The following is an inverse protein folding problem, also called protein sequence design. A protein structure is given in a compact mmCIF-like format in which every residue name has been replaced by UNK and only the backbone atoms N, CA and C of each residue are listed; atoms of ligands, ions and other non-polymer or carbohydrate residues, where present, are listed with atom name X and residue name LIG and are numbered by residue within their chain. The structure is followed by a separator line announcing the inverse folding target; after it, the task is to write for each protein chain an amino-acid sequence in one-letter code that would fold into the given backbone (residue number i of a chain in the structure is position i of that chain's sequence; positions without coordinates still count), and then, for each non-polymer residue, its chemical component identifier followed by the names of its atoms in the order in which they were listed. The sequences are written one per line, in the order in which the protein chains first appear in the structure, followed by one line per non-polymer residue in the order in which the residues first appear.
data_IF_692060727576
#
_entry.id   IF_692060727576
#
_cell.length_a   1.000
_cell.length_b   1.000
_cell.length_c   1.000
_cell.angle_alpha   90.00
_cell.angle_beta   90.00
_cell.angle_gamma   90.00
#
_symmetry.space_group_name_H-M   'P 1'
#
loop_
_entity.id
_entity.type
_entity.pdbx_description
1 polymer ?
#
# COMPACT_ATOMS: atom_id res chain seq x y z
N UNK A 1 -17.53 -34.98 58.75
CA UNK A 1 -17.14 -34.45 57.66
C UNK A 1 -15.95 -34.59 57.11
N UNK A 2 -16.09 -34.88 55.57
CA UNK A 2 -14.76 -35.40 55.13
C UNK A 2 -14.39 -34.17 53.76
N UNK A 3 -13.12 -33.72 53.89
CA UNK A 3 -12.24 -32.40 53.06
C UNK A 3 -11.97 -33.13 51.86
N UNK A 4 -12.50 -32.53 50.46
CA UNK A 4 -12.31 -33.65 49.29
C UNK A 4 -11.06 -31.97 49.12
N UNK A 5 -10.03 -32.63 48.64
CA UNK A 5 -9.09 -31.12 48.16
C UNK A 5 -9.27 -31.12 46.55
N UNK A 6 -10.19 -29.96 46.73
CA UNK A 6 -9.99 -29.20 44.79
C UNK A 6 -8.91 -29.50 44.11
N UNK A 7 -8.11 -30.37 43.39
CA UNK A 7 -6.82 -30.27 42.60
C UNK A 7 -7.12 -30.03 41.53
N UNK A 8 -7.05 -28.22 41.37
CA UNK A 8 -6.34 -27.58 40.14
C UNK A 8 -5.68 -28.12 39.29
N UNK A 9 -5.87 -29.09 38.37
CA UNK A 9 -5.29 -29.10 37.68
C UNK A 9 -4.98 -28.29 36.09
N UNK A 10 -4.08 -27.83 36.05
CA UNK A 10 -3.70 -26.22 35.07
C UNK A 10 -3.06 -27.38 34.25
N UNK A 11 -3.99 -27.45 33.21
CA UNK A 11 -3.03 -28.35 32.00
C UNK A 11 -3.12 -26.90 31.40
N UNK A 12 -1.63 -26.57 31.57
CA UNK A 12 -1.16 -26.02 30.49
C UNK A 12 -0.71 -26.19 29.21
N UNK A 13 -1.87 -26.38 28.51
CA UNK A 13 -2.08 -26.73 26.75
C UNK A 13 -0.21 -25.68 26.25
N UNK A 14 0.36 -26.35 26.72
CA UNK A 14 1.67 -26.38 25.37
C UNK A 14 1.24 -26.24 24.07
N UNK A 15 0.43 -25.65 23.34
CA UNK A 15 0.77 -25.86 22.09
C UNK A 15 1.95 -25.18 21.10
N UNK A 16 2.51 -26.26 20.99
CA UNK A 16 3.93 -26.73 20.32
C UNK A 16 3.29 -26.10 19.36
N UNK A 17 3.65 -24.24 18.88
CA UNK A 17 3.90 -24.29 17.85
C UNK A 17 4.56 -24.28 16.96
N UNK A 18 4.47 -25.64 15.96
CA UNK A 18 5.28 -26.09 14.95
C UNK A 18 5.40 -24.87 14.22
N UNK A 19 6.71 -24.42 13.43
CA UNK A 19 7.05 -23.57 12.97
C UNK A 19 6.69 -23.56 11.62
N UNK A 20 5.70 -22.54 11.05
CA UNK A 20 5.13 -22.77 10.08
C UNK A 20 5.92 -22.30 9.12
N UNK A 21 6.41 -22.97 7.48
CA UNK A 21 7.41 -22.41 6.58
C UNK A 21 6.73 -21.72 5.47
N UNK A 22 6.33 -20.53 5.35
CA UNK A 22 6.02 -19.87 4.08
C UNK A 22 6.65 -19.31 3.16
N UNK A 23 6.28 -19.92 1.98
CA UNK A 23 6.55 -19.53 0.25
C UNK A 23 6.04 -18.06 0.18
N UNK A 24 6.38 -16.81 0.29
CA UNK A 24 5.41 -15.88 -0.48
C UNK A 24 6.30 -15.22 -1.34
N UNK A 25 4.80 -14.93 -2.20
CA UNK A 25 4.91 -13.81 -3.05
C UNK A 25 4.89 -12.61 -3.05
N UNK A 26 5.57 -11.52 -3.76
CA UNK A 26 4.41 -10.03 -3.27
C UNK A 26 3.45 -9.86 -2.49
N UNK A 27 2.63 -10.44 -3.75
CA UNK A 27 1.00 -10.21 -3.05
C UNK A 27 0.33 -11.55 -2.17
N UNK A 28 1.01 -11.73 -1.62
CA UNK A 28 0.49 -13.12 -0.62
C UNK A 28 1.48 -12.37 0.28
N UNK A 29 2.57 -11.30 0.51
CA UNK A 29 3.02 -10.60 1.82
C UNK A 29 2.23 -9.16 2.17
N UNK A 30 1.33 -8.72 0.78
CA UNK A 30 1.08 -7.75 0.69
C UNK A 30 -0.58 -8.09 1.28
N UNK A 31 -1.00 -8.95 0.96
CA UNK A 31 -2.36 -9.44 1.65
C UNK A 31 -2.40 -9.96 3.00
N UNK A 32 -1.48 -10.32 3.23
CA UNK A 32 -1.12 -11.13 4.68
C UNK A 32 -0.85 -9.43 5.85
N UNK A 33 0.29 -8.91 5.22
CA UNK A 33 0.59 -7.80 6.01
C UNK A 33 -0.65 -6.37 6.34
N UNK A 34 -1.77 -6.75 5.15
CA UNK A 34 -3.28 -5.83 5.63
C UNK A 34 -4.27 -6.46 6.25
N UNK A 35 -4.39 -7.85 5.94
CA UNK A 35 -5.07 -8.62 6.58
C UNK A 35 -5.33 -8.69 8.44
N UNK A 36 -3.63 -8.87 8.35
CA UNK A 36 -3.24 -9.07 10.15
C UNK A 36 -2.69 -7.57 10.64
N UNK A 37 -2.73 -6.66 9.59
CA UNK A 37 -2.75 -5.37 10.94
C UNK A 37 -3.94 -5.09 11.59
N UNK A 38 -3.54 -5.07 12.79
CA UNK A 38 -4.62 -4.60 13.96
C UNK A 38 -5.11 -3.11 13.85
N UNK A 39 -4.21 -2.18 13.33
CA UNK A 39 -4.64 -0.50 13.19
C UNK A 39 -5.85 -0.60 11.64
N UNK A 40 -5.77 -1.24 10.86
CA UNK A 40 -6.16 -1.70 9.83
C UNK A 40 -7.84 -1.80 9.84
N UNK A 41 -8.27 -2.93 11.17
CA UNK A 41 -8.77 -3.88 11.65
C UNK A 41 -9.72 -2.87 12.63
N UNK A 42 -8.95 -2.02 13.38
CA UNK A 42 -10.06 -1.07 14.72
C UNK A 42 -10.22 -0.03 13.84
N UNK A 43 -9.71 0.17 12.34
CA UNK A 43 -10.55 1.61 11.53
C UNK A 43 -11.38 0.93 11.53
N UNK A 44 -11.50 -0.41 10.39
CA UNK A 44 -12.73 -0.80 10.12
C UNK A 44 -13.84 -0.85 11.15
N UNK A 45 -13.81 -1.39 12.72
CA UNK A 45 -14.17 -1.15 13.61
C UNK A 45 -14.89 -0.17 13.64
N UNK A 46 -13.98 1.26 13.66
CA UNK A 46 -14.64 2.43 13.94
C UNK A 46 -15.60 2.98 12.56
N UNK A 47 -15.17 2.71 11.30
CA UNK A 47 -16.18 2.80 9.91
C UNK A 47 -17.73 2.32 10.31
N UNK A 48 -17.70 0.99 10.63
CA UNK A 48 -18.27 -0.14 11.16
C UNK A 48 -19.51 0.73 12.01
N UNK A 49 -18.85 1.54 13.23
CA UNK A 49 -19.74 2.11 14.66
C UNK A 49 -20.12 3.49 13.69
N UNK A 50 -19.47 4.44 12.83
CA UNK A 50 -19.73 5.43 12.16
C UNK A 50 -20.93 5.50 11.46
N UNK A 51 -21.03 4.52 10.44
CA UNK A 51 -22.03 4.02 9.67
C UNK A 51 -23.09 3.59 10.72
N UNK A 52 -23.47 2.92 11.51
CA UNK A 52 -24.97 2.54 12.35
C UNK A 52 -24.95 4.08 12.57
N UNK A 53 -24.03 5.32 13.26
CA UNK A 53 -24.76 6.19 13.73
C UNK A 53 -25.00 7.18 12.65
N UNK A 54 -24.59 6.98 11.54
CA UNK A 54 -25.10 8.19 10.49
C UNK A 54 -26.21 7.47 10.00
N UNK A 55 -26.78 6.12 9.63
CA UNK A 55 -27.46 5.43 9.48
C UNK A 55 -28.91 5.80 10.56
N UNK A 56 -28.42 5.97 11.80
CA UNK A 56 -29.51 5.96 12.69
C UNK A 56 -30.18 7.50 13.04
N UNK A 57 -29.19 8.38 12.78
CA UNK A 57 -29.26 9.87 12.03
C UNK A 57 -29.84 10.16 10.99
N UNK A 58 -30.29 9.39 9.69
CA UNK A 58 -30.61 9.37 8.24
C UNK A 58 -31.89 9.21 8.67
N UNK A 59 -32.44 7.99 9.75
CA UNK A 59 -33.31 7.52 9.88
C UNK A 59 -35.01 8.29 10.28
N UNK A 60 -33.87 9.15 11.39
CA UNK A 60 -34.45 10.17 12.48
C UNK A 60 -34.64 11.16 12.41
N UNK A 61 -34.65 12.08 11.06
CA UNK A 61 -34.05 13.09 10.64
C UNK A 61 -35.03 14.47 11.75
N UNK A 62 -36.14 13.99 12.66
CA UNK A 62 -36.29 14.98 13.76
C UNK A 62 -35.44 15.35 14.97
N UNK A 63 -34.33 14.51 15.27
CA UNK A 63 -33.27 14.76 15.93
C UNK A 63 -32.41 15.93 15.45
N UNK A 64 -32.34 16.16 14.32
CA UNK A 64 -31.18 16.58 13.55
C UNK A 64 -31.86 18.38 12.84
N UNK A 65 -33.12 18.60 13.12
CA UNK A 65 -33.76 19.84 12.64
C UNK A 65 -32.79 20.64 14.02
N UNK A 66 -32.26 22.07 13.73
CA UNK A 66 -32.25 22.67 14.12
C UNK A 66 -33.65 23.46 15.31
N UNK A 67 -33.55 23.17 16.39
CA UNK A 67 -34.47 23.31 17.29
C UNK A 67 -34.30 25.51 17.17
N UNK A 68 -35.34 25.97 16.22
CA UNK A 68 -35.53 27.18 15.81
C UNK A 68 -37.01 27.29 17.28
N UNK A 69 -35.97 27.41 18.26
CA UNK A 69 -36.81 28.54 18.89
C UNK A 69 -37.27 29.96 18.57
N UNK A 70 -38.31 29.79 18.25
CA UNK A 70 -38.97 30.93 17.77
C UNK A 70 -39.33 32.49 19.20
N UNK A 71 -38.79 33.13 18.80
CA UNK A 71 -38.32 34.24 19.31
C UNK A 71 -39.88 35.39 19.49
N UNK A 72 -40.75 35.40 19.99
CA UNK A 72 -42.45 35.69 20.00
C UNK A 72 -41.63 37.10 20.50
N UNK A 73 -40.30 37.80 20.96
CA UNK A 73 -40.19 39.41 20.93
C UNK A 73 -40.22 40.12 20.14
N UNK A 74 -39.08 39.10 19.00
CA UNK A 74 -38.54 39.84 17.77
C UNK A 74 -39.21 39.15 16.43
N UNK A 75 -40.17 38.27 16.95
CA UNK A 75 -40.45 37.77 15.91
C UNK A 75 -39.55 36.71 14.48
N UNK A 76 -38.53 36.52 14.85
CA UNK A 76 -37.70 36.22 14.22
C UNK A 76 -37.43 34.43 14.57
N UNK A 77 -36.82 33.72 13.72
CA UNK A 77 -36.21 32.42 14.37
C UNK A 77 -35.16 32.50 14.92
N UNK A 78 -34.83 32.29 16.36
CA UNK A 78 -33.00 32.57 16.79
C UNK A 78 -33.31 30.82 16.73
N UNK A 79 -31.43 31.09 16.10
CA UNK A 79 -31.08 29.86 15.87
C UNK A 79 -30.46 29.42 17.27
N UNK A 80 -30.84 28.29 17.55
CA UNK A 80 -30.27 27.36 18.75
C UNK A 80 -28.66 26.58 18.96
N UNK A 81 -28.09 27.28 18.71
CA UNK A 81 -26.46 26.68 18.49
C UNK A 81 -25.69 26.17 19.41
N UNK A 82 -27.25 25.41 20.21
CA UNK A 82 -26.66 24.64 21.51
C UNK A 82 -26.09 23.14 21.43
N UNK A 83 -26.80 22.51 20.12
CA UNK A 83 -26.44 21.33 19.85
C UNK A 83 -25.79 21.35 18.62
N UNK A 84 -24.51 20.44 18.77
CA UNK A 84 -23.56 20.44 17.70
C UNK A 84 -23.96 18.82 16.75
N UNK A 85 -24.69 19.09 15.80
CA UNK A 85 -25.07 18.07 15.15
C UNK A 85 -23.88 17.51 14.56
N UNK A 86 -23.13 16.63 15.29
CA UNK A 86 -22.27 15.66 14.76
C UNK A 86 -22.47 15.19 13.42
N UNK A 87 -21.41 15.76 12.59
CA UNK A 87 -22.04 15.28 10.98
C UNK A 87 -21.25 13.90 10.89
N UNK A 88 -22.25 13.31 11.30
CA UNK A 88 -21.32 11.57 10.73
C UNK A 88 -21.02 11.32 9.62
N UNK A 89 -21.88 12.32 8.29
CA UNK A 89 -21.02 12.08 7.15
C UNK A 89 -19.71 12.26 7.40
N UNK A 90 -19.19 13.37 7.71
CA UNK A 90 -18.19 13.71 6.91
C UNK A 90 -17.16 12.95 8.26
N UNK A 91 -18.05 12.68 9.30
CA UNK A 91 -16.45 11.82 10.33
C UNK A 91 -16.68 9.93 9.17
N UNK A 92 -17.04 9.58 8.83
CA UNK A 92 -17.34 8.86 8.27
C UNK A 92 -16.75 8.48 6.82
N UNK A 93 -16.82 9.71 6.30
CA UNK A 93 -16.09 9.70 5.00
C UNK A 93 -14.29 9.96 5.18
N UNK A 94 -13.72 10.94 6.05
CA UNK A 94 -12.88 10.46 6.57
C UNK A 94 -12.43 9.15 7.10
N UNK A 95 -12.48 8.94 7.70
CA UNK A 95 -12.22 7.27 8.50
C UNK A 95 -12.15 6.20 7.51
N UNK A 96 -12.60 6.73 6.34
CA UNK A 96 -12.65 5.16 4.69
C UNK A 96 -11.28 6.03 4.34
N UNK A 97 -10.90 7.38 4.37
CA UNK A 97 -9.89 7.65 3.28
C UNK A 97 -8.97 7.89 4.39
N UNK A 98 -8.96 8.19 5.59
CA UNK A 98 -7.85 7.14 6.38
C UNK A 98 -7.72 6.03 6.56
N UNK A 99 -8.56 4.95 6.80
CA UNK A 99 -8.37 3.42 6.53
C UNK A 99 -7.26 3.16 4.39
N UNK A 100 -7.76 3.56 4.04
CA UNK A 100 -7.38 3.72 2.45
C UNK A 100 -5.67 4.05 2.57
N UNK A 101 -5.74 5.40 3.03
CA UNK A 101 -3.69 5.52 3.33
C UNK A 101 -3.06 4.35 4.32
N UNK A 102 -3.69 3.56 5.26
CA UNK A 102 -3.20 2.76 5.61
C UNK A 102 -2.82 1.30 5.11
N UNK A 103 -4.00 1.51 4.18
CA UNK A 103 -3.49 0.04 3.32
C UNK A 103 -2.17 0.12 2.19
N UNK A 104 -2.47 1.80 1.89
CA UNK A 104 -1.05 2.37 1.01
C UNK A 104 -0.02 2.13 1.33
N UNK A 105 -0.09 2.91 2.91
CA UNK A 105 1.54 2.55 3.72
C UNK A 105 1.98 1.68 3.89
N UNK A 106 0.98 0.94 4.23
CA UNK A 106 1.33 -0.97 4.64
C UNK A 106 1.78 -1.37 3.32
N UNK A 107 1.52 -1.31 2.19
CA UNK A 107 1.63 -1.90 0.85
C UNK A 107 2.97 -1.27 0.68
N UNK A 108 3.19 -0.23 0.74
CA UNK A 108 4.34 0.33 0.42
C UNK A 108 5.64 0.07 1.14
N UNK A 109 5.85 -0.52 2.76
CA UNK A 109 6.28 -0.79 3.92
C UNK A 109 6.33 -2.22 3.17
N UNK A 110 5.79 -3.03 2.94
CA UNK A 110 5.77 -4.33 2.58
C UNK A 110 6.98 -4.74 1.16
N UNK A 111 6.06 -3.60 0.25
CA UNK A 111 7.23 -3.51 -1.11
C UNK A 111 8.67 -3.31 -0.60
N UNK A 112 8.87 -2.29 0.11
CA UNK A 112 10.28 -1.98 0.48
C UNK A 112 11.19 -2.79 1.42
N UNK A 113 10.54 -3.55 2.10
CA UNK A 113 11.36 -4.68 2.98
C UNK A 113 11.53 -5.88 2.01
N UNK A 114 10.06 -6.26 1.08
CA UNK A 114 10.41 -7.47 0.26
C UNK A 114 11.47 -7.30 -0.78
N UNK A 115 11.76 -5.75 -1.08
CA UNK A 115 12.38 -5.44 -2.59
C UNK A 115 13.96 -5.87 -1.44
N UNK A 116 14.29 -5.43 -0.05
CA UNK A 116 15.95 -5.30 0.62
C UNK A 116 16.08 -6.22 0.57
N UNK A 117 15.14 -7.40 0.94
CA UNK A 117 15.37 -8.63 1.11
C UNK A 117 16.12 -9.82 0.17
N UNK A 118 15.04 -9.60 -1.06
CA UNK A 118 15.67 -10.02 -2.63
C UNK A 118 16.90 -9.21 -2.73
N UNK A 119 17.49 -7.61 -2.48
CA UNK A 119 18.91 -7.16 -2.77
C UNK A 119 19.34 -7.70 -2.33
N UNK A 120 19.50 -7.54 -0.90
CA UNK A 120 20.67 -8.48 0.03
C UNK A 120 20.94 -9.95 -0.05
N UNK A 121 19.48 -10.90 -0.43
CA UNK A 121 19.88 -11.89 -0.85
C UNK A 121 21.06 -11.97 -1.97
N UNK A 122 20.52 -11.30 -3.33
CA UNK A 122 21.29 -11.33 -4.13
C UNK A 122 23.17 -10.76 -3.96
N UNK A 123 22.81 -9.76 -3.05
CA UNK A 123 24.29 -9.20 -2.36
C UNK A 123 25.14 -10.80 -1.62
N UNK A 124 24.45 -10.98 -0.79
CA UNK A 124 25.13 -12.74 -0.15
C UNK A 124 26.01 -13.48 -1.43
N UNK A 125 24.73 -13.87 -1.83
CA UNK A 125 25.41 -14.77 -3.40
C UNK A 125 26.33 -14.01 -4.33
N UNK A 126 26.06 -13.31 -4.60
CA UNK A 126 27.31 -12.48 -5.11
C UNK A 126 29.13 -12.76 -4.46
N UNK A 127 28.84 -12.15 -3.08
CA UNK A 127 29.95 -12.12 -2.25
C UNK A 127 30.44 -13.86 -1.54
N UNK A 128 29.42 -14.86 -1.64
CA UNK A 128 29.81 -15.68 -1.69
C UNK A 128 30.54 -16.20 -2.90
N UNK A 129 30.10 -15.95 -4.05
CA UNK A 129 31.09 -16.19 -5.25
C UNK A 129 32.50 -15.36 -5.40
N UNK A 130 32.61 -13.98 -4.88
CA UNK A 130 34.03 -13.46 -4.68
C UNK A 130 35.15 -14.17 -3.62
N UNK A 131 34.24 -14.94 -2.29
CA UNK A 131 34.99 -15.51 -1.42
C UNK A 131 35.42 -16.86 -2.22
N UNK A 132 34.84 -17.29 -2.97
CA UNK A 132 35.33 -18.61 -3.37
C UNK A 132 36.54 -18.60 -4.10
N UNK A 133 36.21 -17.32 -5.15
CA UNK A 133 36.92 -16.87 -6.34
C UNK A 133 38.57 -16.35 -5.27
N UNK A 134 38.48 -15.90 -4.56
CA UNK A 134 39.64 -15.51 -3.31
C UNK A 134 39.85 -17.05 -3.03
N UNK A 135 39.68 -17.87 -2.38
CA UNK A 135 39.71 -19.21 -1.56
C UNK A 135 41.02 -19.81 -2.62
N UNK A 136 40.26 -19.68 -3.95
CA UNK A 136 41.29 -20.16 -5.10
C UNK A 136 42.83 -19.34 -5.22
N UNK A 137 42.58 -18.23 -5.03
CA UNK A 137 43.90 -17.31 -4.86
C UNK A 137 44.84 -17.47 -3.83
N UNK A 138 44.42 -17.94 -2.70
CA UNK A 138 45.10 -18.29 -1.50
C UNK A 138 45.53 -19.47 -1.63
N UNK A 139 44.77 -20.83 -2.11
CA UNK A 139 45.18 -22.06 -2.49
C UNK A 139 46.40 -21.73 -3.68
N UNK A 140 46.09 -20.71 -4.76
CA UNK A 140 47.79 -20.67 -5.87
C UNK A 140 49.21 -19.64 -4.99
N UNK A 141 48.51 -18.92 -4.24
CA UNK A 141 49.34 -18.07 -3.21
C UNK A 141 49.96 -18.78 -2.63
N UNK A 142 49.52 -19.79 -1.70
CA UNK A 142 50.24 -21.01 -1.04
C UNK A 142 50.93 -22.25 -1.95
N UNK A 143 50.89 -22.30 -2.90
CA UNK A 143 51.94 -23.21 -4.20
C UNK A 143 52.81 -22.45 -4.02
N UNK A 144 52.70 -21.32 -4.82
CA UNK A 144 53.84 -20.02 -5.11
C UNK A 144 54.47 -19.94 -4.01
N UNK A 145 54.10 -19.65 -2.51
CA UNK A 145 55.07 -19.53 -1.69
C UNK A 145 56.00 -20.79 -1.10
N UNK A 146 55.49 -22.33 -0.97
CA UNK A 146 55.81 -23.61 -1.04
C UNK A 146 57.24 -23.68 -2.34
N UNK A 147 56.77 -22.86 -3.55
CA UNK A 147 58.34 -22.99 -4.24
C UNK A 147 58.90 -21.57 -4.57
N UNK A 148 58.70 -20.83 -3.44
CA UNK A 148 59.83 -19.55 -3.33
C UNK A 148 59.24 -18.59 -4.24
N UNK A 149 58.48 -18.55 -4.92
CA UNK A 149 57.99 -17.53 -6.01
C UNK A 149 57.06 -16.20 -5.50
N UNK A 150 56.55 -16.41 -4.05
CA UNK A 150 56.31 -15.02 -3.47
C UNK A 150 56.98 -15.24 -2.07
N UNK A 151 56.94 -13.99 -1.33
CA UNK A 151 57.08 -14.10 -0.16
C UNK A 151 55.88 -14.25 0.86
N UNK A 152 55.72 -14.29 2.33
CA UNK A 152 55.41 -14.80 2.92
C UNK A 152 53.92 -13.39 3.59
N UNK A 153 54.87 -12.22 3.08
CA UNK A 153 53.92 -11.25 3.61
C UNK A 153 52.72 -11.15 2.16
N UNK A 154 53.08 -11.64 0.63
CA UNK A 154 52.29 -11.50 0.20
C UNK A 154 51.19 -12.60 -0.04
N UNK A 155 51.86 -14.01 0.73
CA UNK A 155 50.19 -14.99 0.88
C UNK A 155 49.63 -14.96 2.06
N UNK A 156 49.88 -13.58 3.04
CA UNK A 156 49.35 -13.10 4.64
C UNK A 156 48.25 -12.70 3.92
N UNK A 157 48.55 -11.59 2.85
CA UNK A 157 47.83 -10.22 2.23
C UNK A 157 46.21 -10.91 1.29
N UNK A 158 47.09 -12.22 0.71
CA UNK A 158 45.42 -13.15 0.05
C UNK A 158 44.75 -13.51 1.38
N UNK A 159 44.88 -14.27 2.44
CA UNK A 159 44.22 -14.52 3.43
C UNK A 159 43.84 -13.51 3.94
N UNK A 160 44.32 -12.24 4.63
CA UNK A 160 44.03 -10.91 4.89
C UNK A 160 42.43 -10.79 3.73
N UNK A 161 42.29 -10.73 3.18
CA UNK A 161 41.49 -10.60 1.65
C UNK A 161 40.43 -11.35 1.70
N UNK A 162 40.92 -12.57 2.32
CA UNK A 162 39.75 -13.97 2.33
C UNK A 162 38.68 -13.38 3.70
N UNK A 163 39.60 -13.10 4.50
CA UNK A 163 38.91 -13.14 6.15
C UNK A 163 38.13 -11.69 5.95
N UNK A 164 38.34 -10.80 5.46
CA UNK A 164 37.58 -9.51 5.43
C UNK A 164 36.44 -9.85 4.53
N UNK A 165 36.44 -10.61 3.47
CA UNK A 165 35.20 -10.91 2.84
C UNK A 165 34.31 -11.85 3.39
N UNK A 166 34.52 -12.89 4.37
CA UNK A 166 33.99 -13.36 5.31
C UNK A 166 33.77 -12.76 6.09
N UNK A 167 34.15 -11.63 6.71
CA UNK A 167 33.25 -10.66 7.92
C UNK A 167 32.27 -9.81 7.10
N UNK A 168 32.66 -9.35 6.16
CA UNK A 168 31.25 -8.67 5.23
C UNK A 168 30.48 -9.70 4.59
N UNK A 169 30.33 -10.77 4.62
CA UNK A 169 29.53 -12.04 4.26
C UNK A 169 28.95 -12.00 5.39
N UNK A 170 29.20 -12.19 6.13
CA UNK A 170 28.38 -12.22 7.89
C UNK A 170 27.63 -10.52 8.14
N UNK A 171 28.02 -9.34 7.83
CA UNK A 171 27.51 -8.60 7.86
C UNK A 171 26.26 -8.49 7.04
N UNK A 172 26.54 -9.27 5.83
CA UNK A 172 25.08 -9.05 4.65
C UNK A 172 24.15 -10.59 5.74
N UNK A 173 24.55 -11.43 5.64
CA UNK A 173 23.33 -12.51 6.49
C UNK A 173 22.63 -12.02 7.11
N UNK A 174 23.52 -11.27 8.04
CA UNK A 174 22.98 -10.55 9.25
C UNK A 174 21.78 -9.88 8.96
N UNK A 175 21.90 -8.97 8.01
CA UNK A 175 21.21 -7.51 7.30
C UNK A 175 20.17 -8.40 6.53
N UNK A 176 20.25 -9.62 6.07
CA UNK A 176 19.02 -10.32 5.85
C UNK A 176 18.13 -10.75 6.61
N UNK A 177 18.70 -11.30 7.42
CA UNK A 177 17.81 -11.44 9.14
C UNK A 177 17.11 -10.84 9.18
N UNK A 178 17.73 -9.73 10.26
CA UNK A 178 16.58 -8.78 10.52
C UNK A 178 15.60 -7.70 9.33
N UNK A 179 15.47 -8.28 8.43
CA UNK A 179 14.63 -7.67 7.14
C UNK A 179 13.71 -8.75 7.03
N UNK A 180 13.88 -10.01 7.57
CA UNK A 180 13.19 -10.91 7.08
C UNK A 180 12.22 -10.65 8.83
N UNK A 181 13.24 -11.10 9.96
CA UNK A 181 12.29 -9.96 11.04
C UNK A 181 11.41 -9.00 10.85
N UNK A 182 11.66 -7.86 10.26
CA UNK A 182 10.67 -6.61 10.40
C UNK A 182 9.78 -7.14 9.24
N UNK A 183 10.19 -7.95 8.35
CA UNK A 183 8.82 -8.19 7.24
C UNK A 183 7.93 -9.40 7.70
N UNK A 184 8.29 -10.28 9.09
CA UNK A 184 7.25 -11.36 9.81
C UNK A 184 6.56 -10.05 10.35
N UNK A 185 7.32 -9.05 11.46
CA UNK A 185 6.50 -8.26 12.48
C UNK A 185 5.24 -7.40 11.44
N UNK A 186 5.76 -7.10 10.53
CA UNK A 186 5.04 -6.10 9.97
C UNK A 186 3.54 -6.90 9.25
N UNK A 187 3.87 -8.37 8.79
CA UNK A 187 3.11 -9.46 8.55
C UNK A 187 1.88 -9.82 9.86
N UNK A 188 2.51 -9.84 10.72
CA UNK A 188 2.14 -10.38 12.47
C UNK A 188 2.44 -11.25 12.11
N UNK A 189 3.32 -12.48 11.89
CA UNK A 189 3.75 -13.64 11.82
C UNK A 189 4.59 -13.67 13.38
N UNK A 190 4.61 -15.44 12.66
CA UNK A 190 5.66 -15.17 14.24
C UNK A 190 7.17 -15.47 14.41
N UNK A 191 7.82 -15.05 14.89
CA UNK A 191 9.78 -14.66 14.90
C UNK A 191 9.79 -16.50 14.57
N UNK A 192 9.27 -17.14 15.03
CA UNK A 192 10.03 -18.99 14.86
C UNK A 192 9.24 -19.15 13.39
N UNK A 193 8.58 -18.72 12.88
CA UNK A 193 8.37 -19.09 11.34
C UNK A 193 9.58 -18.88 10.32
N UNK A 194 9.62 -19.37 9.54
CA UNK A 194 10.59 -19.13 8.50
C UNK A 194 9.29 -18.55 7.36
N UNK A 195 10.07 -17.87 6.16
CA UNK A 195 9.86 -17.12 5.07
C UNK A 195 10.71 -17.30 3.82
N UNK A 196 10.34 -17.61 2.87
CA UNK A 196 11.00 -17.79 1.84
C UNK A 196 10.39 -17.25 0.75
N UNK A 197 10.78 -15.37 0.26
CA UNK A 197 10.40 -15.00 -1.23
C UNK A 197 10.95 -15.35 -1.94
N UNK A 198 9.70 -15.76 -3.14
CA UNK A 198 9.48 -15.80 -4.65
C UNK A 198 8.91 -14.98 -5.16
N UNK A 199 10.78 -14.25 -6.16
CA UNK A 199 10.17 -13.12 -7.17
C UNK A 199 9.35 -13.61 -8.37
N UNK A 200 7.95 -13.36 -8.43
CA UNK A 200 7.30 -13.89 -9.27
C UNK A 200 6.60 -12.51 -10.03
N UNK A 201 6.53 -12.87 -11.50
CA UNK A 201 6.52 -11.73 -12.65
C UNK A 201 5.05 -11.47 -12.39
N UNK A 202 4.71 -10.21 -12.30
CA UNK A 202 3.38 -9.61 -11.84
C UNK A 202 2.34 -10.03 -13.38
N UNK A 203 1.18 -10.31 -13.11
CA UNK A 203 0.04 -10.89 -14.28
C UNK A 203 -0.33 -9.34 -14.19
N UNK A 204 -0.31 -8.86 -15.60
CA UNK A 204 -1.10 -7.49 -16.16
C UNK A 204 -2.70 -8.08 -16.49
N UNK A 205 -3.91 -8.22 -15.42
CA UNK A 205 -4.79 -8.26 -15.31
C UNK A 205 -4.87 -7.26 -15.60
N UNK A 206 -5.04 -5.94 -16.52
CA UNK A 206 -5.25 -4.90 -17.10
C UNK A 206 -7.26 -4.86 -17.36
N UNK A 207 -8.20 -4.08 -16.22
CA UNK A 207 -9.24 -3.66 -16.40
C UNK A 207 -9.25 -2.44 -16.57
N UNK A 208 -8.92 -2.34 -17.71
CA UNK A 208 -8.75 -0.77 -18.05
C UNK A 208 -10.23 -0.23 -17.71
N UNK A 209 -10.69 0.69 -17.23
CA UNK A 209 -11.87 1.19 -17.18
C UNK A 209 -12.91 1.57 -18.23
N UNK A 210 -12.85 1.18 -19.48
CA UNK A 210 -13.44 1.96 -20.51
C UNK A 210 -15.33 2.67 -19.33
N UNK A 211 -15.63 1.95 -18.84
CA UNK A 211 -16.86 2.36 -18.18
C UNK A 211 -16.79 3.38 -17.09
N UNK A 212 -15.93 3.88 -17.04
CA UNK A 212 -15.47 4.53 -15.82
C UNK A 212 -15.98 6.28 -16.35
N UNK A 213 -16.51 7.05 -17.27
CA UNK A 213 -17.16 8.12 -17.22
C UNK A 213 -18.54 7.81 -17.53
N UNK A 214 -18.98 6.57 -17.38
CA UNK A 214 -20.41 6.12 -17.13
C UNK A 214 -20.89 6.55 -15.61
N UNK A 215 -19.96 6.18 -15.06
CA UNK A 215 -19.99 6.41 -13.30
C UNK A 215 -20.25 7.79 -12.75
N UNK A 216 -19.52 8.40 -13.64
CA UNK A 216 -19.37 10.05 -13.01
C UNK A 216 -20.61 10.26 -12.17
N UNK A 217 -21.86 10.02 -12.89
CA UNK A 217 -22.94 10.66 -12.08
C UNK A 217 -23.38 9.91 -10.92
N UNK A 218 -22.70 8.41 -10.58
CA UNK A 218 -23.05 7.99 -9.71
C UNK A 218 -22.03 8.22 -8.11
N UNK A 219 -20.80 8.89 -8.84
CA UNK A 219 -19.98 9.52 -7.52
C UNK A 219 -21.39 10.33 -6.17
N UNK A 220 -21.23 9.92 -5.18
CA UNK A 220 -21.55 10.46 -3.72
C UNK A 220 -21.83 11.81 -3.59
N UNK A 221 -20.45 12.16 -3.68
CA UNK A 221 -20.28 13.75 -3.82
C UNK A 221 -21.63 14.16 -4.63
N UNK A 222 -21.28 14.04 -6.12
CA UNK A 222 -22.27 14.59 -6.58
C UNK A 222 -23.59 14.54 -6.51
N UNK A 223 -23.87 12.61 -6.21
CA UNK A 223 -25.49 13.06 -5.50
C UNK A 223 -25.91 14.00 -4.68
N UNK A 224 -24.82 14.00 -3.22
CA UNK A 224 -25.19 14.95 -2.38
C UNK A 224 -25.11 16.42 -2.77
N UNK A 225 -24.53 16.86 -3.68
CA UNK A 225 -25.00 18.14 -3.92
C UNK A 225 -26.19 18.10 -4.94
N UNK A 226 -26.19 17.10 -5.82
CA UNK A 226 -27.95 17.62 -6.64
C UNK A 226 -28.98 17.05 -5.50
N UNK A 227 -28.68 16.41 -4.04
CA UNK A 227 -29.80 16.18 -3.08
C UNK A 227 -29.89 18.23 -2.75
N UNK A 228 -28.55 18.25 -2.13
CA UNK A 228 -28.83 19.66 -1.97
C UNK A 228 -29.29 20.96 -2.72
N UNK A 229 -29.54 20.68 -4.28
CA UNK A 229 -29.67 21.88 -4.85
C UNK A 229 -31.13 21.07 -5.53
N UNK A 230 -31.68 20.15 -4.85
CA UNK A 230 -33.38 19.52 -5.09
C UNK A 230 -33.67 20.64 -3.46
N UNK A 231 -33.18 20.03 -2.32
CA UNK A 231 -33.91 21.10 -1.60
C UNK A 231 -33.77 22.39 -1.23
N UNK A 232 -32.96 22.97 -2.22
CA UNK A 232 -33.18 24.53 -2.09
C UNK A 232 -34.11 25.08 -3.05
N UNK A 233 -34.36 24.07 -4.09
CA UNK A 233 -35.33 24.70 -4.94
C UNK A 233 -36.61 24.31 -4.75
N UNK A 234 -36.90 23.05 -3.76
CA UNK A 234 -38.24 22.88 -2.83
C UNK A 234 -38.42 24.13 -1.96
N UNK A 235 -37.16 24.57 -0.99
CA UNK A 235 -37.25 25.33 -0.38
C UNK A 235 -37.83 27.14 -1.06
N UNK A 236 -37.06 27.60 -2.20
CA UNK A 236 -37.64 28.35 -3.12
C UNK A 236 -39.21 28.41 -3.47
N UNK A 237 -39.82 26.57 -3.70
CA UNK A 237 -41.19 26.98 -4.05
C UNK A 237 -41.73 27.27 -2.87
N UNK A 238 -41.31 26.58 -1.78
CA UNK A 238 -41.96 27.04 -0.43
C UNK A 238 -42.16 28.73 -0.19
N UNK A 239 -40.83 29.12 -0.10
CA UNK A 239 -41.06 30.51 0.04
C UNK A 239 -41.84 31.53 -1.25
N UNK A 240 -41.87 31.03 -2.15
CA UNK A 240 -43.16 31.35 -2.75
C UNK A 240 -44.40 31.51 -3.26
N UNK A 241 -44.80 30.29 -1.96
CA UNK A 241 -45.87 30.17 -1.83
C UNK A 241 -46.36 30.82 -0.74
N UNK A 242 -45.45 31.05 0.64
CA UNK A 242 -45.55 31.85 1.69
C UNK A 242 -45.62 33.58 2.26
N UNK A 243 -44.90 33.75 1.13
CA UNK A 243 -44.36 35.20 1.61
C UNK A 243 -45.10 36.09 0.47
N UNK A 244 -46.13 37.18 0.61
CA UNK A 244 -46.52 38.53 0.03
C UNK A 244 -46.25 39.18 0.55
N UNK A 245 -45.32 39.74 -0.01
CA UNK A 245 -44.67 41.57 0.46
C UNK A 245 -43.43 41.85 0.15
N UNK A 246 -43.06 42.76 0.58
CA UNK A 246 -41.18 43.07 0.54
C UNK A 246 -40.28 42.76 0.87
N UNK A 247 -40.68 42.03 1.88
CA UNK A 247 -39.57 40.69 2.41
C UNK A 247 -39.34 39.29 1.47
N UNK A 248 -40.73 39.18 0.58
CA UNK A 248 -40.46 38.30 -0.68
C UNK A 248 -39.30 38.38 -1.36
N UNK A 249 -39.22 39.42 -2.22
CA UNK A 249 -38.30 39.58 -3.14
C UNK A 249 -36.75 39.43 -2.36
N UNK A 250 -36.13 39.85 -1.23
CA UNK A 250 -34.94 39.89 -0.88
C UNK A 250 -34.60 38.28 -0.59
N UNK A 251 -35.70 37.44 0.07
CA UNK A 251 -35.84 36.06 0.49
C UNK A 251 -35.61 35.30 -0.97
N UNK A 252 -36.36 35.64 -2.07
CA UNK A 252 -36.25 35.24 -3.13
C UNK A 252 -34.93 35.25 -4.11
N UNK A 253 -34.13 36.60 -4.40
CA UNK A 253 -32.75 36.53 -5.14
C UNK A 253 -32.12 36.16 -4.18
N UNK A 254 -31.63 35.91 -2.70
CA UNK A 254 -31.20 34.99 -2.17
C UNK A 254 -31.19 33.64 -2.48
N UNK A 255 -32.26 32.84 -2.25
CA UNK A 255 -32.19 31.39 -2.41
C UNK A 255 -32.06 31.21 -3.92
N UNK A 256 -32.50 32.13 -4.87
CA UNK A 256 -31.99 31.74 -6.67
C UNK A 256 -30.39 32.12 -6.52
N UNK A 257 -29.48 33.27 -5.99
CA UNK A 257 -28.42 32.52 -5.92
C UNK A 257 -27.50 31.66 -5.42
N UNK A 258 -28.03 31.10 -3.89
CA UNK A 258 -27.73 29.88 -3.59
C UNK A 258 -27.86 28.71 -4.59
N UNK A 259 -28.85 28.97 -4.78
CA UNK A 259 -29.54 27.68 -5.72
C UNK A 259 -28.34 28.37 -7.13
N UNK A 260 -28.09 28.92 -7.72
CA UNK A 260 -27.17 28.94 -8.89
C UNK A 260 -25.49 28.97 -8.52
N UNK A 261 -25.28 29.43 -7.10
CA UNK A 261 -23.80 28.72 -6.74
C UNK A 261 -23.81 27.17 -6.45
N UNK A 262 -24.69 26.77 -5.84
CA UNK A 262 -24.97 25.31 -5.99
C UNK A 262 -24.62 24.77 -7.62
N UNK A 263 -25.14 24.95 -7.90
CA UNK A 263 -25.15 24.36 -9.74
C UNK A 263 -23.91 24.81 -10.36
N UNK A 264 -23.71 25.88 -9.96
CA UNK A 264 -21.49 26.43 -10.36
C UNK A 264 -20.62 24.95 -9.72
N UNK A 265 -20.75 25.02 -8.48
CA UNK A 265 -20.06 23.90 -7.89
C UNK A 265 -20.49 22.56 -8.25
N UNK A 266 -21.93 21.96 -8.71
CA UNK A 266 -21.81 21.07 -9.38
C UNK A 266 -20.68 20.84 -10.68
N UNK A 267 -20.86 21.92 -11.28
CA UNK A 267 -20.41 22.03 -12.70
C UNK A 267 -18.97 22.03 -12.64
N UNK A 268 -18.37 22.78 -11.74
CA UNK A 268 -16.80 22.64 -11.31
C UNK A 268 -16.27 21.48 -11.09
N UNK A 269 -17.01 20.27 -9.62
CA UNK A 269 -16.92 19.42 -9.33
C UNK A 269 -16.83 18.12 -10.55
N UNK A 270 -17.80 18.18 -11.37
CA UNK A 270 -17.60 17.42 -12.72
C UNK A 270 -16.51 17.66 -13.39
N UNK A 271 -16.50 18.97 -13.61
CA UNK A 271 -14.98 19.04 -14.84
C UNK A 271 -13.77 18.54 -13.77
N UNK A 272 -13.28 19.08 -12.69
CA UNK A 272 -12.27 18.53 -11.76
C UNK A 272 -12.86 16.92 -11.69
N UNK A 273 -13.58 16.30 -11.80
CA UNK A 273 -13.63 14.91 -11.67
C UNK A 273 -12.92 14.32 -12.75
N UNK A 274 -13.88 14.47 -13.64
CA UNK A 274 -13.41 13.90 -14.99
C UNK A 274 -11.64 14.63 -15.78
N UNK A 275 -11.32 16.00 -15.01
CA UNK A 275 -9.83 15.85 -15.15
C UNK A 275 -8.91 14.62 -14.38
N UNK A 276 -9.38 14.80 -13.29
CA UNK A 276 -8.68 13.57 -12.43
C UNK A 276 -8.87 12.11 -12.84
N UNK A 277 -9.66 12.21 -13.11
CA UNK A 277 -9.58 10.77 -14.42
C UNK A 277 -8.86 10.37 -15.62
N UNK A 278 -8.80 11.36 -16.34
CA UNK A 278 -8.41 11.42 -17.50
C UNK A 278 -6.75 11.35 -17.12
N UNK A 279 -6.49 11.85 -16.25
CA UNK A 279 -4.49 12.18 -15.53
C UNK A 279 -4.38 10.85 -14.52
N UNK A 280 -5.22 10.54 -14.18
CA UNK A 280 -5.24 8.98 -13.46
C UNK A 280 -5.18 8.30 -14.57
N UNK A 281 -5.68 7.86 -15.75
CA UNK A 281 -6.03 6.46 -16.75
C UNK A 281 -4.94 7.06 -17.41
N UNK A 282 -4.50 8.19 -18.05
CA UNK A 282 -2.77 8.64 -18.53
C UNK A 282 -2.10 7.88 -17.56
N UNK A 283 -1.95 8.12 -16.25
CA UNK A 283 -0.48 7.52 -15.76
C UNK A 283 -0.75 6.47 -15.66
N UNK A 284 -2.11 5.31 -15.53
CA UNK A 284 -1.99 4.00 -15.31
C UNK A 284 -1.39 3.39 -16.93
N UNK A 285 -1.98 3.80 -18.26
CA UNK A 285 -1.24 3.72 -19.62
C UNK A 285 0.27 4.11 -19.37
N UNK A 286 0.72 5.03 -19.25
CA UNK A 286 2.58 5.44 -19.00
C UNK A 286 2.94 3.86 -18.02
N UNK A 287 2.67 3.71 -16.84
CA UNK A 287 2.98 2.48 -15.99
C UNK A 287 2.62 1.13 -16.84
N UNK A 288 1.92 0.88 -17.16
CA UNK A 288 1.40 -0.06 -18.18
C UNK A 288 2.57 -0.31 -19.43
N UNK A 289 2.68 1.00 -20.22
CA UNK A 289 3.67 0.79 -21.04
C UNK A 289 5.46 0.87 -20.74
N UNK A 290 5.53 1.50 -19.58
CA UNK A 290 6.75 0.89 -18.79
C UNK A 290 7.28 -0.42 -18.63
N UNK A 291 6.16 -1.37 -17.86
CA UNK A 291 5.83 -2.89 -17.87
C UNK A 291 6.00 -3.25 -18.84
N UNK A 292 5.17 -3.46 -19.94
CA UNK A 292 5.86 -3.60 -21.13
C UNK A 292 6.87 -3.58 -21.41
N UNK A 293 7.89 -2.35 -21.57
CA UNK A 293 9.20 -2.02 -21.82
C UNK A 293 10.28 -3.20 -21.38
N UNK A 294 9.82 -2.86 -20.00
CA UNK A 294 10.70 -3.93 -18.98
C UNK A 294 10.44 -5.05 -18.96
N UNK A 295 9.53 -5.53 -19.74
CA UNK A 295 9.53 -7.16 -20.22
C UNK A 295 10.12 -7.72 -21.26
N UNK A 296 10.50 -6.47 -22.19
CA UNK A 296 11.31 -6.63 -23.27
C UNK A 296 12.79 -6.80 -22.61
N UNK A 297 13.21 -6.13 -22.02
CA UNK A 297 14.50 -5.80 -21.51
C UNK A 297 14.92 -7.21 -20.69
N UNK A 298 13.78 -7.80 -19.72
CA UNK A 298 14.34 -8.88 -19.12
C UNK A 298 14.15 -10.01 -20.32
N UNK A 299 13.78 -9.71 -21.46
CA UNK A 299 14.26 -10.97 -22.66
C UNK A 299 15.49 -11.04 -22.94
N UNK A 300 15.72 -9.76 -23.24
CA UNK A 300 17.09 -9.55 -23.79
C UNK A 300 18.05 -9.98 -22.35
N UNK A 301 17.88 -9.70 -21.37
CA UNK A 301 18.84 -9.92 -19.94
C UNK A 301 18.85 -11.06 -19.91
N UNK A 302 17.84 -12.26 -19.87
CA UNK A 302 17.52 -13.56 -19.99
C UNK A 302 18.47 -13.96 -21.30
N UNK A 303 18.47 -13.54 -22.52
CA UNK A 303 19.30 -14.55 -23.74
C UNK A 303 20.62 -13.96 -23.64
N UNK A 304 21.47 -12.72 -22.67
CA UNK A 304 22.70 -11.97 -22.51
C UNK A 304 22.67 -13.14 -21.06
N UNK A 305 22.18 -13.99 -20.12
CA UNK A 305 22.65 -14.82 -19.33
C UNK A 305 22.63 -15.98 -19.77
N UNK A 306 21.98 -16.75 -21.00
CA UNK A 306 22.46 -18.16 -21.21
C UNK A 306 23.72 -17.58 -22.39
N UNK A 307 23.90 -16.53 -23.06
CA UNK A 307 24.82 -16.22 -23.32
C UNK A 307 25.91 -16.56 -22.43
N UNK A 308 26.42 -16.05 -21.70
CA UNK A 308 27.28 -15.93 -20.60
C UNK A 308 27.51 -16.89 -20.05
N UNK A 309 26.38 -17.69 -19.60
CA UNK A 309 26.35 -19.59 -19.27
C UNK A 309 27.73 -20.09 -19.96
N UNK A 310 27.03 -19.97 -21.52
CA UNK A 310 27.69 -20.76 -22.45
C UNK A 310 29.16 -20.36 -22.54
N UNK A 311 29.66 -19.11 -22.41
CA UNK A 311 30.39 -18.95 -22.35
C UNK A 311 31.73 -18.91 -21.10
N UNK A 312 30.89 -19.20 -20.07
CA UNK A 312 31.54 -19.55 -18.99
C UNK A 312 31.65 -21.23 -18.99
N UNK A 313 30.85 -22.22 -19.56
CA UNK A 313 31.00 -23.60 -19.43
C UNK A 313 32.19 -23.71 -20.98
N UNK A 314 32.52 -22.80 -21.46
CA UNK A 314 34.37 -22.79 -22.31
C UNK A 314 35.21 -21.77 -21.39
N UNK A 315 34.86 -21.29 -20.46
CA UNK A 315 36.02 -20.80 -19.87
C UNK A 315 36.16 -19.72 -20.49
N UNK A 316 35.70 -18.88 -21.08
CA UNK A 316 35.70 -17.85 -21.81
C UNK A 316 35.53 -16.57 -20.90
N UNK A 317 34.45 -16.69 -19.86
CA UNK A 317 34.02 -15.46 -19.09
C UNK A 317 34.01 -16.31 -17.78
N UNK A 318 33.55 -15.13 -16.55
CA UNK A 318 33.49 -15.29 -15.18
C UNK A 318 32.25 -16.12 -14.74
N UNK A 319 31.88 -16.56 -13.44
CA UNK A 319 30.93 -16.82 -12.80
C UNK A 319 30.46 -15.09 -12.40
N UNK A 320 30.90 -14.14 -11.96
CA UNK A 320 30.51 -12.82 -11.57
C UNK A 320 29.47 -12.48 -12.67
N UNK A 321 29.86 -12.18 -14.00
CA UNK A 321 29.23 -12.01 -15.04
C UNK A 321 28.01 -12.47 -15.17
N UNK A 322 27.81 -13.95 -14.95
CA UNK A 322 26.04 -14.74 -14.73
C UNK A 322 25.70 -13.48 -13.37
N UNK A 323 26.16 -13.73 -12.30
CA UNK A 323 25.51 -13.27 -11.17
C UNK A 323 25.02 -11.79 -11.31
N UNK A 324 25.77 -10.96 -12.47
CA UNK A 324 25.29 -9.43 -12.77
C UNK A 324 23.98 -9.52 -13.53
N UNK A 325 24.44 -10.50 -14.28
CA UNK A 325 23.02 -10.33 -15.56
C UNK A 325 21.65 -10.97 -14.45
N UNK A 326 22.29 -11.98 -13.73
CA UNK A 326 20.90 -12.34 -12.59
C UNK A 326 20.18 -11.28 -11.78
N UNK A 327 21.44 -10.35 -10.96
CA UNK A 327 20.96 -9.77 -10.11
C UNK A 327 19.80 -8.22 -11.59
N UNK A 328 21.01 -8.12 -12.58
CA UNK A 328 19.84 -6.92 -13.72
C UNK A 328 18.18 -7.58 -13.76
N UNK A 329 18.32 -9.31 -13.89
CA UNK A 329 16.88 -9.36 -14.04
C UNK A 329 15.91 -9.40 -12.72
N UNK A 330 16.84 -9.98 -11.66
CA UNK A 330 15.97 -9.40 -10.21
C UNK A 330 15.42 -8.36 -9.99
N UNK A 331 16.47 -6.62 -10.37
CA UNK A 331 15.66 -5.94 -9.88
C UNK A 331 14.74 -4.97 -11.73
N UNK A 332 14.65 -5.76 -12.68
CA UNK A 332 13.60 -5.35 -13.65
C UNK A 332 12.34 -5.99 -13.49
N UNK A 333 12.35 -7.32 -12.60
CA UNK A 333 11.53 -8.12 -12.05
C UNK A 333 10.66 -6.98 -10.74
N UNK A 334 11.55 -7.10 -9.78
CA UNK A 334 11.22 -5.58 -8.40
C UNK A 334 10.82 -4.21 -9.29
N UNK A 335 11.36 -4.00 -10.13
CA UNK A 335 10.57 -2.87 -11.21
C UNK A 335 9.05 -2.83 -11.30
N UNK A 336 8.86 -3.82 -12.32
CA UNK A 336 7.33 -4.63 -12.75
C UNK A 336 6.50 -4.36 -11.78
N UNK A 337 7.12 -5.22 -10.54
CA UNK A 337 6.01 -5.40 -9.35
C UNK A 337 6.00 -4.28 -8.50
N UNK A 338 6.44 -3.03 -8.64
CA UNK A 338 6.49 -1.65 -7.90
C UNK A 338 5.59 -1.10 -9.02
N UNK A 339 5.97 -1.08 -10.45
CA UNK A 339 5.13 -0.47 -11.02
C UNK A 339 3.54 -1.21 -11.01
N UNK A 340 3.09 -2.24 -10.99
CA UNK A 340 1.95 -2.88 -10.60
C UNK A 340 1.69 -2.47 -9.52
N UNK A 341 2.00 -2.38 -8.39
CA UNK A 341 1.66 -1.42 -7.15
C UNK A 341 1.22 -0.13 -7.31
N UNK A 342 1.97 0.62 -7.86
CA UNK A 342 1.57 1.99 -8.32
C UNK A 342 -0.09 2.09 -9.05
N UNK A 343 0.34 1.35 -9.88
CA UNK A 343 -1.50 0.98 -10.91
C UNK A 343 -2.30 1.04 -9.91
N UNK A 344 -2.25 -0.25 -9.04
CA UNK A 344 -3.74 -0.69 -8.06
C UNK A 344 -3.42 0.07 -7.05
N UNK A 345 -2.51 1.49 -6.64
CA UNK A 345 -3.19 2.80 -5.99
C UNK A 345 -3.52 3.57 -6.83
N UNK A 346 -3.38 3.86 -7.63
CA UNK A 346 -3.90 4.92 -8.54
C UNK A 346 -5.66 3.86 -9.15
N UNK A 347 -5.98 3.05 -9.13
CA UNK A 347 -6.84 2.36 -9.20
C UNK A 347 -8.20 2.44 -7.98
N UNK A 348 -7.33 2.51 -6.98
CA UNK A 348 -8.04 2.62 -5.44
C UNK A 348 -8.29 3.73 -5.62
N UNK A 349 -7.75 4.83 -5.64
CA UNK A 349 -8.19 6.38 -5.82
C UNK A 349 -8.99 6.40 -7.34
N UNK A 350 -9.47 5.94 -7.84
CA UNK A 350 -10.00 6.05 -8.79
C UNK A 350 -11.34 5.96 -8.79
N UNK A 351 -11.28 4.32 -7.83
CA UNK A 351 -12.46 3.75 -7.90
C UNK A 351 -13.40 4.78 -6.34
N UNK A 352 -13.23 5.41 -5.87
CA UNK A 352 -13.77 6.45 -5.14
C UNK A 352 -14.77 7.69 -5.72
#
# INVERSE_FOLDING_TARGET
MKKIPLLIIFAMLFSVSNAANYNLTFDDARQKAVNNSDKIKLQQELIDSLEKKYNLQKDNPRENKPDYEYDYVTKTPVYNNSYQTFDYKKLLQNAKETKKDMIISNEQTTMQLFSDIINEQNDVKSKKVEISNQENLVKQASVKLKTGKIIQLEYDNEVLKLDNLKSQLQVLENKVKINENKLKNHMNISEKDTITLQLVEPKLDMLLPKDMISKLDDKKSLKDLQEDLKDLNDDLKWISVVNTGSSYTSGVEKQEKLIRQKKEDINELKRRTMYNYDKTYVQILIKSNEIALDKINKSLLENTNKKNIALYNKGVTTKNNINDTDAKITQNILSQVKKQLEIRQLLLNYNE
#
